data_IF_538385001100
#
_entry.id   IF_538385001100
#
_cell.length_a   1.000
_cell.length_b   1.000
_cell.length_c   1.000
_cell.angle_alpha   90.00
_cell.angle_beta   90.00
_cell.angle_gamma   90.00
#
_symmetry.space_group_name_H-M   'P 1'
#
loop_
_entity.id
_entity.type
_entity.pdbx_description
1 polymer ?
#
# COMPACT_ATOMS: atom_id res chain seq x y z
N UNK A 1 -6.40 -16.20 17.28
CA UNK A 1 -5.88 -15.85 18.39
C UNK A 1 -5.91 -14.28 18.90
N UNK A 2 -7.31 -14.05 20.13
CA UNK A 2 -7.42 -12.67 20.22
C UNK A 2 -5.99 -11.59 20.62
N UNK A 3 -5.97 -10.47 20.18
CA UNK A 3 -5.06 -9.51 20.08
C UNK A 3 -4.73 -9.01 21.70
N UNK A 4 -3.74 -8.90 21.71
CA UNK A 4 -3.13 -8.70 23.59
C UNK A 4 -3.55 -7.62 23.81
N UNK A 5 -4.15 -7.00 25.41
CA UNK A 5 -4.33 -5.50 25.69
C UNK A 5 -2.92 -4.86 25.46
N UNK A 6 -1.60 -5.57 25.34
CA UNK A 6 -0.98 -4.73 24.84
C UNK A 6 -0.77 -4.21 23.70
N UNK A 7 -1.12 -4.96 22.26
CA UNK A 7 -1.22 -4.91 21.08
C UNK A 7 -2.58 -4.00 21.17
N UNK A 8 -3.85 -3.73 21.38
CA UNK A 8 -4.77 -2.80 21.39
C UNK A 8 -4.31 -1.38 21.75
N UNK A 9 -3.64 -1.30 22.61
CA UNK A 9 -3.64 -0.36 23.27
C UNK A 9 -2.23 0.35 22.46
N UNK A 10 -1.42 -0.31 21.91
CA UNK A 10 -0.64 0.22 21.04
C UNK A 10 -0.99 0.75 20.10
N UNK A 11 -1.68 0.13 18.89
CA UNK A 11 -2.51 0.40 18.06
C UNK A 11 -3.63 1.39 18.04
N UNK A 12 -4.59 1.89 19.31
CA UNK A 12 -4.58 3.11 19.72
C UNK A 12 -4.17 4.08 19.74
N UNK A 13 -2.76 3.97 20.20
CA UNK A 13 -2.07 5.19 20.28
C UNK A 13 -1.38 5.54 18.73
N UNK A 14 -0.99 4.40 18.06
CA UNK A 14 -0.47 4.46 16.61
C UNK A 14 -1.60 5.41 16.41
N UNK A 15 -2.83 5.28 16.22
CA UNK A 15 -3.89 5.47 15.46
C UNK A 15 -4.20 7.52 15.88
N UNK A 16 -3.67 7.67 17.18
CA UNK A 16 -3.87 9.20 17.45
C UNK A 16 -2.52 9.48 16.55
N UNK A 17 -1.35 9.22 17.23
CA UNK A 17 -0.55 9.82 16.43
C UNK A 17 -0.23 10.29 14.75
N UNK A 18 -0.62 9.20 13.70
CA UNK A 18 -0.98 9.03 12.60
C UNK A 18 -2.27 10.38 12.37
N UNK A 19 -3.22 10.45 13.05
CA UNK A 19 -4.39 11.84 13.17
C UNK A 19 -3.75 12.68 12.81
N UNK A 20 -3.01 13.09 14.64
CA UNK A 20 -2.16 14.18 14.91
C UNK A 20 -0.66 14.65 13.99
N UNK A 21 -0.10 14.01 13.32
CA UNK A 21 0.76 14.12 12.02
C UNK A 21 0.01 14.67 10.98
N UNK A 22 -0.72 13.70 10.87
CA UNK A 22 -2.19 14.24 10.08
C UNK A 22 -2.61 15.83 9.51
N UNK A 23 -2.89 16.58 10.75
CA UNK A 23 -3.54 17.74 10.97
C UNK A 23 -2.12 18.56 11.47
N UNK A 24 -0.93 17.98 11.86
CA UNK A 24 -0.20 19.55 12.11
C UNK A 24 0.36 18.92 10.42
N UNK A 25 0.54 18.60 9.72
CA UNK A 25 1.09 18.84 8.34
C UNK A 25 -0.02 19.19 7.71
N UNK A 26 -1.31 19.14 7.96
CA UNK A 26 -2.09 19.80 6.63
C UNK A 26 -1.99 21.85 7.05
N UNK A 27 -1.61 21.39 8.85
CA UNK A 27 -1.85 23.14 9.39
C UNK A 27 -0.21 23.46 8.52
N UNK A 28 0.70 22.50 8.73
CA UNK A 28 1.80 23.42 8.17
C UNK A 28 1.61 23.71 6.71
N UNK A 29 1.12 23.07 5.73
CA UNK A 29 0.93 23.31 4.34
C UNK A 29 0.20 24.43 4.22
N UNK A 30 -0.78 24.76 4.59
CA UNK A 30 -1.61 25.64 4.62
C UNK A 30 -1.16 26.97 5.10
N UNK A 31 -0.47 26.80 5.77
CA UNK A 31 0.53 27.91 6.80
C UNK A 31 1.65 28.62 6.31
N UNK A 32 2.58 27.54 5.13
CA UNK A 32 3.51 27.71 4.49
C UNK A 32 3.49 29.09 3.64
N UNK A 33 4.32 29.74 3.27
CA UNK A 33 4.23 30.92 2.15
C UNK A 33 5.27 30.25 1.40
N UNK A 34 5.98 29.38 1.25
CA UNK A 34 6.70 28.88 0.27
C UNK A 34 7.15 27.18 0.13
N UNK A 35 7.27 26.46 -1.00
CA UNK A 35 7.19 25.11 -1.07
C UNK A 35 8.56 24.52 -0.14
N UNK A 36 9.72 25.52 -0.16
CA UNK A 36 10.87 24.99 0.59
C UNK A 36 10.60 24.66 1.83
N UNK A 37 9.99 26.04 2.27
CA UNK A 37 9.86 25.48 4.10
C UNK A 37 9.06 24.68 4.28
N UNK A 38 8.18 24.05 3.48
CA UNK A 38 6.70 22.67 4.09
C UNK A 38 7.97 22.06 3.35
N UNK A 39 9.09 21.75 2.02
CA UNK A 39 9.76 20.21 2.27
C UNK A 39 10.57 20.17 3.26
N UNK A 40 11.27 21.57 3.39
CA UNK A 40 12.10 21.25 4.41
C UNK A 40 11.61 20.87 6.12
N UNK A 41 10.34 21.26 6.34
CA UNK A 41 9.79 21.04 7.70
C UNK A 41 9.31 19.46 7.15
N UNK A 42 8.62 18.92 6.43
CA UNK A 42 8.16 17.49 6.38
C UNK A 42 9.43 16.50 6.47
N UNK A 43 11.13 17.20 5.72
CA UNK A 43 11.96 16.46 6.18
C UNK A 43 12.43 15.93 6.98
N UNK A 44 12.14 17.46 7.98
CA UNK A 44 12.99 17.18 9.36
C UNK A 44 11.44 16.17 10.25
N UNK A 45 10.45 15.95 10.11
CA UNK A 45 9.63 15.08 10.54
C UNK A 45 9.11 13.53 9.65
N UNK A 46 10.55 13.35 9.25
CA UNK A 46 10.14 11.86 8.24
C UNK A 46 9.55 11.03 9.27
N UNK A 47 10.88 10.70 10.13
CA UNK A 47 10.59 9.13 11.22
C UNK A 47 9.36 9.60 12.03
N UNK A 48 8.89 10.67 12.84
CA UNK A 48 7.79 11.13 13.73
C UNK A 48 6.60 11.35 12.96
N UNK A 49 6.34 11.33 11.53
CA UNK A 49 5.43 11.67 11.05
C UNK A 49 4.31 10.55 10.48
N UNK A 50 3.39 10.58 10.06
CA UNK A 50 2.49 9.49 8.90
C UNK A 50 3.05 8.96 7.92
N UNK A 51 3.65 9.96 6.80
CA UNK A 51 4.49 10.09 6.39
C UNK A 51 6.07 8.73 6.06
N UNK A 52 5.93 8.56 5.05
CA UNK A 52 7.33 7.60 4.01
C UNK A 52 7.99 8.45 3.71
N UNK A 53 8.84 7.98 2.75
CA UNK A 53 9.56 8.88 2.03
C UNK A 53 9.25 9.57 0.89
N UNK A 54 9.81 10.93 1.07
CA UNK A 54 8.49 11.53 -0.15
C UNK A 54 9.84 12.13 -1.62
N UNK A 55 9.48 12.27 -2.79
CA UNK A 55 10.32 12.43 -3.86
C UNK A 55 9.87 13.69 -4.10
N UNK A 56 11.10 14.23 -5.21
CA UNK A 56 10.08 15.71 -5.98
C UNK A 56 10.22 15.17 -6.86
N UNK A 57 8.94 15.22 -7.95
CA UNK A 57 9.18 15.01 -9.96
C UNK A 57 10.00 15.81 -10.19
N UNK A 58 10.23 15.19 -11.25
CA UNK A 58 11.37 15.86 -12.24
C UNK A 58 10.61 16.79 -13.30
N UNK A 59 9.48 16.59 -13.33
CA UNK A 59 8.90 17.02 -14.51
C UNK A 59 7.59 18.03 -14.09
N UNK A 60 7.03 18.69 -14.76
CA UNK A 60 5.60 19.53 -14.22
C UNK A 60 4.40 19.62 -14.84
N UNK A 61 3.20 19.16 -14.05
CA UNK A 61 1.80 18.76 -14.36
C UNK A 61 0.80 19.57 -14.75
N UNK A 62 0.93 20.21 -15.49
CA UNK A 62 0.25 21.17 -15.73
C UNK A 62 -0.42 22.59 -14.57
N UNK A 63 -1.29 22.57 -13.85
CA UNK A 63 -2.01 23.53 -13.37
C UNK A 63 -0.84 23.46 -11.81
N UNK A 64 -0.73 22.10 -11.62
CA UNK A 64 0.10 21.83 -10.35
C UNK A 64 1.50 22.11 -10.44
N UNK A 65 2.19 22.31 -11.21
CA UNK A 65 3.89 22.49 -11.63
C UNK A 65 4.33 20.99 -11.50
N UNK A 66 5.75 21.00 -10.52
CA UNK A 66 6.31 20.46 -10.02
C UNK A 66 5.16 19.81 -8.91
N UNK A 67 5.36 18.19 -8.57
CA UNK A 67 5.23 17.97 -6.85
C UNK A 67 6.12 17.23 -6.14
N UNK A 68 5.66 17.39 -4.91
CA UNK A 68 6.42 15.93 -3.89
C UNK A 68 5.21 15.06 -3.61
N UNK A 69 5.87 13.99 -3.95
CA UNK A 69 5.14 12.92 -4.18
C UNK A 69 5.34 11.92 -2.96
N UNK A 70 4.93 11.05 -2.79
CA UNK A 70 5.23 9.71 -1.89
C UNK A 70 3.78 9.07 -1.29
N UNK A 71 4.21 8.71 0.13
CA UNK A 71 2.80 7.62 0.52
C UNK A 71 2.72 7.94 1.61
N UNK A 72 1.46 8.37 2.71
CA UNK A 72 1.80 8.26 4.17
C UNK A 72 0.18 7.24 4.76
N UNK A 73 0.38 7.07 5.56
CA UNK A 73 -0.82 6.33 6.40
C UNK A 73 -1.74 7.06 6.72
N UNK A 74 -2.96 6.83 6.98
CA UNK A 74 -4.19 7.22 7.20
C UNK A 74 -4.64 6.01 8.41
N UNK A 75 -5.70 6.56 9.32
CA UNK A 75 -5.98 5.96 10.19
C UNK A 75 -7.34 5.95 10.58
N UNK A 76 -8.67 5.39 10.16
CA UNK A 76 -10.26 5.64 10.49
C UNK A 76 -10.71 4.34 10.19
N UNK A 77 -12.04 4.59 11.27
CA UNK A 77 -12.88 3.39 11.73
C UNK A 77 -12.31 2.17 12.04
N UNK A 78 -11.50 2.34 12.65
CA UNK A 78 -10.26 1.03 12.99
C UNK A 78 -9.67 0.24 12.19
N UNK A 79 -9.47 0.89 11.09
CA UNK A 79 -8.21 0.74 9.86
C UNK A 79 -7.19 1.50 9.56
N UNK A 80 -6.26 0.89 8.63
CA UNK A 80 -5.10 1.29 8.40
C UNK A 80 -4.97 1.35 6.68
N UNK A 81 -5.09 2.69 6.50
CA UNK A 81 -4.98 2.75 5.04
C UNK A 81 -3.41 3.40 4.48
N UNK A 82 -3.52 2.91 3.17
CA UNK A 82 -1.78 3.97 2.60
C UNK A 82 -2.45 4.67 1.56
N UNK A 83 -2.19 5.89 1.94
CA UNK A 83 -2.35 6.92 0.49
C UNK A 83 -1.55 7.33 -0.07
N UNK A 84 -1.79 7.92 -1.34
CA UNK A 84 -0.39 8.18 -2.07
C UNK A 84 -0.95 9.52 -2.43
N UNK A 85 -0.01 10.37 -1.72
CA UNK A 85 0.02 12.04 -1.41
C UNK A 85 0.88 12.80 -2.36
N UNK A 86 -0.06 13.66 -2.69
CA UNK A 86 0.47 14.74 -4.18
C UNK A 86 0.55 16.16 -3.67
N UNK A 87 1.30 16.86 -3.55
CA UNK A 87 1.71 18.35 -2.98
C UNK A 87 2.44 19.28 -4.12
N UNK A 88 1.26 20.07 -4.37
CA UNK A 88 1.81 20.70 -5.61
C UNK A 88 2.36 21.95 -5.38
N UNK A 89 3.54 21.95 -5.99
CA UNK A 89 4.51 23.11 -5.57
C UNK A 89 4.75 24.65 -6.69
N UNK A 90 3.61 24.78 -7.43
CA UNK A 90 3.35 25.70 -8.49
C UNK A 90 2.90 26.61 -7.56
N UNK A 91 2.70 28.37 -7.24
CA UNK A 91 2.36 29.35 -6.94
C UNK A 91 0.45 29.16 -7.01
N UNK A 92 0.24 28.77 -8.49
CA UNK A 92 -1.25 28.80 -7.98
C UNK A 92 -2.30 27.60 -7.43
N UNK A 93 -0.99 26.46 -6.97
CA UNK A 93 -1.81 25.43 -6.44
C UNK A 93 -1.48 25.18 -5.13
N UNK A 94 -0.01 25.77 -4.10
CA UNK A 94 0.68 25.20 -3.28
C UNK A 94 -0.81 25.52 -1.87
N UNK A 95 -0.08 24.71 -0.91
CA UNK A 95 -1.58 24.84 -0.47
C UNK A 95 -2.65 23.90 -0.31
N UNK A 96 -2.46 22.98 -1.35
CA UNK A 96 -2.99 21.88 -1.09
C UNK A 96 -2.66 20.51 -1.45
N UNK A 97 -3.24 19.63 -1.12
CA UNK A 97 -3.01 18.15 -0.81
C UNK A 97 -3.91 17.18 -1.75
N UNK A 98 -3.43 16.74 -2.43
CA UNK A 98 -4.26 16.07 -3.33
C UNK A 98 -3.74 13.99 -2.46
N UNK A 99 -4.71 13.53 -2.04
CA UNK A 99 -4.67 12.32 -1.67
C UNK A 99 -5.41 11.42 -2.27
N UNK A 100 -5.08 10.38 -2.51
CA UNK A 100 -5.73 9.40 -3.36
C UNK A 100 -5.36 7.74 -2.42
N UNK A 101 -6.24 6.81 -2.44
CA UNK A 101 -6.20 6.05 -1.86
C UNK A 101 -5.56 4.83 -2.32
N UNK A 102 -4.62 3.95 -1.81
CA UNK A 102 -4.19 2.69 -2.20
C UNK A 102 -4.62 1.80 -1.92
N UNK A 103 -5.43 0.95 -3.02
CA UNK A 103 -6.17 -0.69 -3.09
C UNK A 103 -6.26 -1.61 -1.61
N UNK A 104 -4.89 -1.23 -1.14
CA UNK A 104 -4.88 -2.16 -0.24
C UNK A 104 -4.67 -1.36 1.21
N UNK A 105 -5.66 -1.78 2.35
CA UNK A 105 -6.15 -1.61 3.20
C UNK A 105 -5.78 -2.69 4.64
N UNK A 106 -5.75 -2.29 5.79
CA UNK A 106 -5.32 -2.88 6.68
C UNK A 106 -6.37 -3.53 7.75
N UNK A 107 -6.77 -4.18 7.89
CA UNK A 107 -7.87 -4.48 8.77
C UNK A 107 -6.92 -3.99 10.45
N UNK A 108 -7.95 -3.25 11.63
CA UNK A 108 -6.79 -2.80 12.75
C UNK A 108 -6.56 -4.68 13.55
N UNK A 109 -7.67 -5.55 13.42
CA UNK A 109 -7.06 -6.80 13.84
C UNK A 109 -5.91 -7.61 13.20
N UNK A 110 -5.45 -7.30 11.95
CA UNK A 110 -4.10 -7.20 11.54
C UNK A 110 -3.27 -6.59 11.61
N UNK A 111 -3.21 -5.44 11.83
CA UNK A 111 -2.47 -4.43 12.49
C UNK A 111 -2.45 -5.32 14.14
N UNK A 112 -2.66 -5.38 14.95
CA UNK A 112 -3.19 -5.36 16.12
C UNK A 112 -1.89 -6.84 16.20
N UNK A 113 -2.13 -8.18 15.45
CA UNK A 113 -1.47 -8.90 15.46
C UNK A 113 0.12 -8.76 14.98
N UNK A 114 0.40 -7.56 13.76
CA UNK A 114 1.32 -7.36 13.49
C UNK A 114 2.30 -6.79 14.95
N UNK A 115 1.21 -5.76 15.63
CA UNK A 115 2.08 -5.58 16.77
C UNK A 115 2.37 -6.20 17.97
N UNK A 116 1.24 -7.19 18.26
CA UNK A 116 1.74 -8.54 19.22
C UNK A 116 3.85 -8.92 18.40
N UNK A 117 3.14 -9.78 17.09
CA UNK A 117 4.44 -10.43 16.73
C UNK A 117 5.54 -10.50 16.46
N UNK A 118 5.56 -8.63 15.83
CA UNK A 118 7.08 -8.49 15.38
C UNK A 118 7.06 -7.27 16.67
N UNK A 119 6.98 -7.23 17.54
CA UNK A 119 6.68 -5.69 19.11
C UNK A 119 7.04 -5.00 18.08
N UNK A 120 6.26 -4.32 17.45
CA UNK A 120 5.79 -2.42 16.57
C UNK A 120 5.39 -1.63 18.31
N UNK A 121 6.42 -1.23 18.60
CA UNK A 121 6.07 -0.19 19.56
C UNK A 121 5.91 1.84 19.10
N UNK A 122 6.21 1.69 17.68
CA UNK A 122 6.37 2.92 17.30
C UNK A 122 5.74 2.70 15.91
N UNK A 123 5.59 4.31 15.62
CA UNK A 123 5.28 4.50 14.05
C UNK A 123 6.06 4.46 13.34
N UNK A 124 7.66 5.05 13.20
CA UNK A 124 8.14 4.31 12.34
C UNK A 124 8.14 3.21 12.36
N UNK A 125 8.29 2.23 13.66
CA UNK A 125 8.81 1.08 13.32
C UNK A 125 7.62 -0.01 12.53
N UNK A 126 6.21 0.77 12.54
CA UNK A 126 5.45 0.05 11.78
C UNK A 126 5.34 1.13 10.37
N UNK A 127 5.78 2.30 10.12
CA UNK A 127 6.11 2.55 9.14
C UNK A 127 7.12 1.43 8.22
N UNK A 128 8.29 0.81 8.66
CA UNK A 128 9.03 0.23 8.55
C UNK A 128 8.76 -1.33 7.85
N UNK A 129 7.77 -1.78 8.83
CA UNK A 129 7.31 -3.59 8.77
C UNK A 129 6.46 -3.19 7.26
N UNK A 130 5.50 -2.18 6.85
CA UNK A 130 4.69 -2.07 6.29
C UNK A 130 5.53 -1.80 4.95
N UNK A 131 6.41 -1.19 5.06
CA UNK A 131 7.52 -0.62 3.66
C UNK A 131 8.13 -1.99 3.30
N UNK A 132 8.83 -2.60 3.94
CA UNK A 132 8.88 -4.07 3.81
C UNK A 132 8.81 -5.22 3.42
N UNK A 133 7.00 -5.51 3.77
CA UNK A 133 6.29 -6.00 3.54
C UNK A 133 6.03 -5.93 1.61
N UNK A 134 5.95 -4.55 1.66
CA UNK A 134 5.45 -3.92 0.35
C UNK A 134 6.84 -4.43 -0.54
N UNK A 135 8.03 -4.06 -0.55
CA UNK A 135 9.28 -4.32 -0.65
C UNK A 135 9.08 -6.44 -0.73
N UNK A 136 8.89 -6.31 -0.14
CA UNK A 136 9.53 -7.80 -0.37
C UNK A 136 8.07 -8.62 -1.47
N UNK A 137 6.95 -8.16 -1.43
CA UNK A 137 6.27 -8.90 -2.53
C UNK A 137 6.62 -8.31 -3.89
N UNK A 138 6.88 -6.65 -3.97
CA UNK A 138 7.29 -6.19 -5.56
C UNK A 138 8.89 -7.00 -5.95
N UNK A 139 9.52 -7.11 -5.18
CA UNK A 139 10.62 -7.74 -5.50
C UNK A 139 10.78 -9.60 -5.38
N UNK A 140 9.63 -9.99 -5.25
CA UNK A 140 9.11 -11.66 -5.34
C UNK A 140 9.37 -11.44 -7.04
N UNK A 141 8.91 -10.72 -7.66
CA UNK A 141 8.72 -11.15 -9.34
C UNK A 141 7.47 -11.37 -9.84
N UNK A 142 6.77 -11.86 -8.80
CA UNK A 142 5.05 -12.37 -9.13
C UNK A 142 4.27 -11.83 -10.28
N UNK A 143 4.19 -10.32 -9.69
CA UNK A 143 3.19 -9.42 -10.57
C UNK A 143 4.30 -9.08 -11.90
N UNK A 144 5.12 -8.76 -12.10
CA UNK A 144 5.96 -8.54 -12.91
C UNK A 144 6.01 -9.71 -14.12
N UNK A 145 5.78 -11.02 -13.61
CA UNK A 145 5.87 -12.27 -14.20
C UNK A 145 4.67 -12.40 -14.91
N UNK A 146 3.65 -12.78 -13.90
CA UNK A 146 2.43 -13.33 -14.42
C UNK A 146 0.87 -12.54 -14.36
N UNK A 147 1.11 -11.11 -13.79
CA UNK A 147 0.06 -10.18 -13.63
C UNK A 147 -0.25 -9.70 -12.26
N UNK A 148 -1.15 -8.56 -12.04
CA UNK A 148 -1.91 -8.67 -10.94
C UNK A 148 -3.53 -8.99 -10.98
N UNK A 149 -3.84 -9.18 -10.05
CA UNK A 149 -5.23 -9.67 -9.55
C UNK A 149 -6.52 -8.88 -9.97
N UNK A 150 -7.95 -9.01 -10.23
CA UNK A 150 -8.59 -8.26 -10.29
C UNK A 150 -9.24 -8.03 -8.85
N UNK A 151 -9.62 -7.40 -8.61
CA UNK A 151 -9.86 -6.84 -6.94
C UNK A 151 -10.82 -7.22 -6.50
N UNK A 152 -11.92 -8.06 -6.95
CA UNK A 152 -13.12 -8.53 -6.59
C UNK A 152 -12.63 -9.71 -5.73
N UNK A 153 -11.74 -10.78 -5.50
CA UNK A 153 -12.15 -12.14 -5.09
C UNK A 153 -11.16 -11.65 -3.95
N UNK A 154 -11.31 -13.05 -3.20
CA UNK A 154 -10.42 -13.24 -1.82
C UNK A 154 -9.38 -14.28 -2.23
N UNK A 155 -8.52 -13.65 -1.81
CA UNK A 155 -6.86 -14.65 -1.92
C UNK A 155 -5.98 -14.36 -0.61
N UNK A 156 -4.53 -15.16 -0.90
CA UNK A 156 -3.69 -15.31 0.48
C UNK A 156 -2.59 -14.78 -0.34
N UNK A 157 -1.78 -13.73 -0.12
CA UNK A 157 0.15 -13.83 -0.39
C UNK A 157 0.20 -15.31 0.70
N UNK A 158 1.38 -15.33 -0.18
CA UNK A 158 2.08 -16.63 0.20
C UNK A 158 3.72 -16.18 0.76
N UNK A 159 3.94 -16.36 1.59
CA UNK A 159 5.96 -16.29 1.55
C UNK A 159 6.54 -17.29 2.13
N UNK A 160 7.80 -18.01 2.07
CA UNK A 160 8.50 -19.01 3.08
C UNK A 160 8.01 -19.00 4.18
N UNK A 161 7.78 -17.57 5.02
CA UNK A 161 7.65 -17.93 6.02
C UNK A 161 6.29 -17.23 6.73
N UNK A 162 5.82 -16.91 6.35
CA UNK A 162 4.48 -15.81 6.23
C UNK A 162 3.43 -16.29 5.52
N UNK A 163 2.06 -16.15 6.05
CA UNK A 163 0.95 -16.01 4.68
C UNK A 163 -0.38 -15.00 5.22
N UNK A 164 -0.74 -14.46 4.26
CA UNK A 164 -1.86 -12.99 4.75
C UNK A 164 -2.62 -13.14 3.88
N UNK A 165 -3.97 -13.54 4.44
CA UNK A 165 -5.45 -13.62 4.07
C UNK A 165 -5.66 -12.70 3.96
N UNK A 166 -6.37 -12.08 2.86
CA UNK A 166 -6.97 -10.48 1.94
C UNK A 166 -8.29 -11.11 1.62
N UNK A 167 -9.48 -10.17 1.90
CA UNK A 167 -10.79 -10.11 1.93
C UNK A 167 -10.93 -9.73 0.40
N UNK A 168 -11.64 -9.58 -0.72
CA UNK A 168 -12.10 -8.12 -1.19
C UNK A 168 -13.53 -7.66 -0.55
N UNK A 169 -13.47 -6.09 -0.68
CA UNK A 169 -14.45 -5.32 0.43
C UNK A 169 -15.23 -4.55 -0.97
N UNK A 170 -16.50 -4.49 -0.64
CA UNK A 170 -16.66 -3.11 -1.21
C UNK A 170 -17.33 -1.92 -0.11
N UNK A 171 -16.50 -0.63 0.12
CA UNK A 171 -16.94 -0.04 0.84
C UNK A 171 -18.45 0.64 1.09
N UNK A 172 -18.49 1.85 1.70
CA UNK A 172 -19.70 2.60 1.77
C UNK A 172 -19.98 3.19 0.69
N UNK A 173 -18.97 4.05 -0.18
CA UNK A 173 -19.06 4.74 -1.40
C UNK A 173 -19.08 4.01 -2.58
N UNK A 174 -19.23 2.84 -2.30
CA UNK A 174 -19.20 1.64 -3.66
C UNK A 174 -17.79 1.31 -4.44
N UNK A 175 -16.93 1.52 -3.56
CA UNK A 175 -15.44 1.23 -4.19
C UNK A 175 -14.63 -0.05 -3.74
N UNK A 176 -14.35 -0.77 -4.51
CA UNK A 176 -14.14 -2.06 -4.16
C UNK A 176 -12.14 -1.82 -3.72
N UNK A 177 -11.97 -2.49 -2.48
CA UNK A 177 -10.71 -2.45 -1.97
C UNK A 177 -10.55 -4.09 -1.15
N UNK A 178 -8.85 -3.97 -1.21
CA UNK A 178 -8.17 -5.19 -0.82
C UNK A 178 -8.15 -4.77 0.63
N UNK A 179 -8.70 -5.99 1.75
CA UNK A 179 -8.33 -5.66 2.85
C UNK A 179 -7.84 -6.92 3.29
N UNK A 180 -6.73 -6.65 4.37
CA UNK A 180 -5.79 -7.43 4.63
C UNK A 180 -6.19 -7.93 6.26
N UNK A 181 -6.47 -9.12 6.61
CA UNK A 181 -7.69 -9.49 7.56
C UNK A 181 -6.69 -10.00 8.80
N UNK A 182 -5.57 -10.55 8.36
CA UNK A 182 -4.96 -11.74 8.73
C UNK A 182 -3.91 -12.08 8.91
N UNK A 183 -2.26 -12.72 9.38
CA UNK A 183 -1.52 -13.77 8.90
C UNK A 183 -1.26 -14.63 9.53
N UNK A 184 -1.02 -15.77 9.11
CA UNK A 184 0.53 -16.68 9.99
C UNK A 184 1.82 -16.69 9.57
N UNK A 185 2.14 -16.65 10.60
CA UNK A 185 3.68 -16.84 10.80
C UNK A 185 4.52 -18.63 10.36
N UNK A 186 5.54 -18.62 10.20
CA UNK A 186 6.14 -20.06 10.22
C UNK A 186 5.79 -20.68 11.87
N UNK A 187 6.06 -19.95 12.92
CA UNK A 187 6.16 -20.57 14.16
C UNK A 187 4.14 -21.45 14.37
N UNK A 188 3.56 -20.95 13.06
CA UNK A 188 1.58 -21.27 13.57
C UNK A 188 1.86 -21.90 12.13
N UNK A 189 2.17 -22.14 11.50
CA UNK A 189 2.13 -23.52 10.25
C UNK A 189 1.92 -24.56 11.10
N UNK A 190 1.09 -25.64 10.60
CA UNK A 190 0.73 -26.79 11.11
C UNK A 190 0.59 -28.16 10.19
N UNK A 191 0.57 -29.17 10.26
CA UNK A 191 0.67 -30.02 8.94
C UNK A 191 1.96 -30.01 8.26
N UNK A 192 1.22 -30.11 7.03
CA UNK A 192 2.90 -30.02 5.35
C UNK A 192 2.19 -28.75 5.36
N UNK A 193 2.11 -27.42 5.97
CA UNK A 193 1.81 -26.35 5.95
C UNK A 193 3.50 -25.43 4.64
N UNK A 194 4.50 -25.68 5.30
CA UNK A 194 5.70 -25.50 5.26
C UNK A 194 6.00 -26.12 3.75
N UNK A 195 5.41 -27.57 3.90
CA UNK A 195 5.83 -28.33 2.77
C UNK A 195 4.82 -27.77 1.29
N UNK A 196 4.15 -27.53 1.44
CA UNK A 196 2.62 -27.30 0.39
C UNK A 196 3.47 -25.70 0.01
N UNK A 197 3.86 -24.76 0.75
CA UNK A 197 3.87 -23.14 0.90
C UNK A 197 5.61 -23.37 -0.28
N UNK A 198 6.28 -24.23 0.31
CA UNK A 198 7.65 -24.69 -0.29
C UNK A 198 7.30 -25.05 -1.87
N UNK A 199 6.05 -26.20 -2.07
CA UNK A 199 5.91 -26.31 -3.26
C UNK A 199 5.53 -25.14 -4.34
N UNK A 200 4.31 -24.60 -4.12
CA UNK A 200 3.68 -23.64 -4.65
C UNK A 200 4.98 -22.27 -4.76
N UNK A 201 5.38 -21.75 -3.77
CA UNK A 201 6.79 -20.81 -4.30
C UNK A 201 8.00 -21.55 -5.27
N UNK A 202 8.27 -22.68 -5.30
CA UNK A 202 9.14 -23.30 -6.65
C UNK A 202 8.91 -23.72 -7.79
N UNK A 203 7.34 -24.16 -7.45
CA UNK A 203 6.32 -24.26 -8.93
C UNK A 203 6.37 -23.00 -9.66
N UNK A 204 6.09 -21.89 -9.27
CA UNK A 204 5.84 -20.62 -9.49
C UNK A 204 7.50 -19.86 -9.62
N UNK A 205 8.31 -20.41 -8.97
CA UNK A 205 10.12 -19.73 -9.15
C UNK A 205 9.76 -18.46 -8.56
N UNK A 206 9.54 -18.31 -7.64
CA UNK A 206 9.45 -17.29 -7.01
C UNK A 206 9.56 -16.87 -5.37
N UNK A 207 9.42 -16.05 -4.52
CA UNK A 207 9.54 -15.89 -3.27
C UNK A 207 8.58 -15.35 -2.43
N UNK A 208 7.66 -14.49 -3.13
CA UNK A 208 6.14 -14.53 -2.77
C UNK A 208 5.17 -15.00 -4.00
N UNK A 209 3.97 -15.21 -3.63
CA UNK A 209 2.75 -14.81 -4.98
C UNK A 209 1.61 -14.96 -3.71
N UNK A 210 0.54 -14.25 -5.19
CA UNK A 210 -0.78 -14.40 -4.53
C UNK A 210 -1.21 -15.99 -4.87
N UNK A 211 -2.10 -16.06 -4.49
CA UNK A 211 -3.08 -17.10 -4.33
C UNK A 211 -4.82 -16.75 -4.46
N UNK A 212 -5.77 -17.18 -5.76
CA UNK A 212 -7.15 -16.78 -4.99
C UNK A 212 -8.17 -17.78 -4.73
N UNK A 213 -7.34 -17.96 -3.12
CA UNK A 213 -8.13 -18.76 -2.54
C UNK A 213 -8.25 -18.34 -0.86
N UNK A 214 -9.18 -18.30 -0.23
CA UNK A 214 -9.33 -17.73 1.04
C UNK A 214 -7.95 -18.70 2.39
N UNK A 215 -7.68 -20.03 1.88
CA UNK A 215 -6.93 -20.85 3.02
C UNK A 215 -5.57 -21.25 2.11
N UNK A 216 -4.73 -21.84 2.99
CA UNK A 216 -3.73 -22.96 2.50
C UNK A 216 -4.14 -24.13 1.53
N UNK A 217 -4.01 -24.26 0.71
CA UNK A 217 -3.82 -25.82 0.65
C UNK A 217 -3.08 -27.11 0.77
N UNK A 218 -4.08 -28.10 0.95
CA UNK A 218 -4.08 -28.83 2.24
C UNK A 218 -3.11 -30.41 1.56
N UNK A 219 -2.79 -30.45 0.08
CA UNK A 219 -1.51 -30.93 -1.04
C UNK A 219 -1.66 -30.47 -2.12
N UNK A 220 -0.75 -31.21 -2.79
CA UNK A 220 0.48 -30.82 -3.85
C UNK A 220 -1.10 -30.47 -4.86
N UNK A 221 -2.08 -31.64 -4.81
CA UNK A 221 -3.09 -31.45 -5.74
C UNK A 221 -3.91 -29.96 -6.00
N UNK A 222 -4.43 -30.07 -5.06
CA UNK A 222 -5.25 -28.64 -4.61
C UNK A 222 -4.42 -27.32 -4.38
N UNK A 223 -2.97 -27.11 -4.78
CA UNK A 223 -1.74 -26.11 -4.92
C UNK A 223 -1.81 -26.49 -6.18
N UNK A 224 -1.58 -26.94 -6.78
CA UNK A 224 -1.95 -27.34 -8.36
C UNK A 224 -3.07 -26.31 -9.13
N UNK A 225 -4.05 -26.63 -8.61
CA UNK A 225 -5.27 -26.39 -9.09
C UNK A 225 -5.98 -25.12 -8.56
N UNK A 226 -5.17 -23.93 -7.21
CA UNK A 226 -5.55 -23.43 -6.57
C UNK A 226 -4.29 -22.08 -7.46
N UNK A 227 -3.31 -22.82 -7.98
CA UNK A 227 -2.21 -21.82 -9.43
C UNK A 227 -2.62 -21.75 -10.53
N UNK A 228 -3.65 -22.61 -11.12
CA UNK A 228 -4.28 -22.62 -12.31
C UNK A 228 -5.56 -21.72 -12.19
N UNK A 229 -6.64 -21.55 -11.24
CA UNK A 229 -7.71 -20.74 -10.90
C UNK A 229 -7.03 -19.22 -10.70
N UNK A 230 -5.67 -18.81 -9.92
CA UNK A 230 -5.40 -17.65 -9.66
C UNK A 230 -4.56 -17.55 -11.45
N UNK A 231 -4.13 -17.96 -11.88
CA UNK A 231 -3.86 -17.56 -13.45
C UNK A 231 -5.01 -17.20 -14.42
N UNK A 232 -6.13 -17.76 -13.90
CA UNK A 232 -7.40 -17.10 -15.07
C UNK A 232 -8.26 -15.99 -14.12
N UNK A 233 -7.28 -15.79 -13.34
CA UNK A 233 -7.72 -13.94 -12.73
C UNK A 233 -7.04 -13.41 -12.50
N UNK A 234 -5.92 -13.12 -13.26
CA UNK A 234 -4.76 -13.08 -13.49
C UNK A 234 -4.78 -11.60 -14.44
N UNK A 235 -5.05 -10.44 -14.74
CA UNK A 235 -4.93 -9.29 -15.55
C UNK A 235 -3.68 -9.13 -16.01
N UNK A 236 -3.45 -8.52 -16.78
CA UNK A 236 -2.10 -8.30 -17.40
C UNK A 236 -1.54 -7.08 -16.87
N UNK A 237 -0.70 -7.19 -16.29
CA UNK A 237 0.20 -6.46 -15.32
C UNK A 237 0.59 -4.64 -16.33
N UNK A 238 0.77 -4.71 -17.67
CA UNK A 238 0.52 -3.76 -17.99
C UNK A 238 -0.80 -2.79 -18.41
N UNK A 239 -1.84 -3.68 -18.69
CA UNK A 239 -2.87 -3.18 -18.54
C UNK A 239 -3.80 -2.19 -17.13
N UNK A 240 -3.26 -2.66 -15.94
CA UNK A 240 -3.65 -2.09 -14.76
C UNK A 240 -2.59 -0.82 -14.75
N UNK A 241 -1.39 -1.07 -14.69
CA UNK A 241 -0.35 0.49 -14.42
C UNK A 241 -0.50 1.45 -15.03
N UNK A 242 -1.89 1.28 -15.98
CA UNK A 242 -2.28 2.79 -16.54
C UNK A 242 -4.04 2.79 -16.03
N UNK A 243 -4.12 2.31 -15.18
CA UNK A 243 -5.49 2.06 -14.63
C UNK A 243 -5.67 1.85 -12.84
N UNK A 244 -4.71 2.03 -12.35
CA UNK A 244 -4.36 0.89 -11.06
C UNK A 244 -2.97 1.22 -10.02
N UNK A 245 -2.29 1.81 -10.15
CA UNK A 245 -0.81 1.81 -9.66
C UNK A 245 -0.44 2.56 -8.61
N UNK A 246 -1.28 3.66 -8.27
CA UNK A 246 -0.74 3.81 -6.57
C UNK A 246 0.50 4.52 -7.16
N UNK A 247 1.50 4.09 -7.88
CA UNK A 247 2.79 4.34 -7.67
C UNK A 247 3.26 5.64 -8.66
N UNK A 248 4.12 6.41 -8.88
CA UNK A 248 4.50 7.29 -10.19
C UNK A 248 5.15 6.55 -11.54
N UNK A 249 4.07 6.23 -12.34
CA UNK A 249 5.27 5.01 -13.45
C UNK A 249 6.50 5.57 -14.04
N UNK A 250 7.40 4.45 -13.31
CA UNK A 250 8.78 4.39 -13.50
C UNK A 250 9.28 5.88 -14.23
N UNK A 251 9.39 6.82 -14.29
CA UNK A 251 9.91 7.96 -15.45
C UNK A 251 11.93 7.78 -15.20
N UNK A 252 12.37 6.49 -16.02
CA UNK A 252 13.62 6.66 -15.97
C UNK A 252 13.51 5.85 -17.57
N UNK A 253 14.52 7.02 -18.61
CA UNK A 253 14.52 6.63 -20.07
C UNK A 253 13.71 7.35 -21.01
N UNK A 254 14.00 8.65 -21.29
CA UNK A 254 14.29 8.80 -22.83
C UNK A 254 12.35 9.86 -22.62
N UNK A 255 12.56 10.67 -22.51
CA UNK A 255 11.42 11.92 -22.62
C UNK A 255 9.74 11.24 -22.00
N UNK A 256 9.44 11.28 -21.30
CA UNK A 256 8.29 10.93 -20.75
C UNK A 256 6.81 11.98 -21.56
N UNK A 257 6.28 10.74 -22.18
CA UNK A 257 5.38 11.32 -23.67
C UNK A 257 4.76 12.12 -23.45
N UNK A 258 4.44 13.78 -23.37
CA UNK A 258 3.53 14.77 -23.37
C UNK A 258 1.76 14.06 -23.04
N UNK A 259 1.60 12.88 -23.54
CA UNK A 259 0.42 12.15 -23.01
C UNK A 259 0.46 11.84 -21.66
N UNK A 260 1.22 11.43 -21.38
CA UNK A 260 1.63 10.57 -19.81
C UNK A 260 1.19 11.46 -18.91
N UNK A 261 2.06 12.69 -19.28
CA UNK A 261 1.87 14.14 -18.44
C UNK A 261 0.30 14.49 -18.35
N UNK A 262 -0.47 14.75 -18.86
CA UNK A 262 -1.77 15.01 -19.34
C UNK A 262 -2.80 13.63 -18.87
N UNK A 263 -2.40 12.44 -19.05
CA UNK A 263 -3.09 11.61 -18.37
C UNK A 263 -3.20 11.64 -16.53
N UNK A 264 -1.77 11.80 -16.21
CA UNK A 264 -1.79 11.92 -14.60
C UNK A 264 -2.03 13.22 -14.27
N UNK A 265 -2.29 14.29 -15.56
CA UNK A 265 -2.86 15.42 -15.03
C UNK A 265 -4.10 15.53 -15.12
N UNK A 266 -4.98 14.57 -15.51
CA UNK A 266 -6.48 14.46 -15.61
C UNK A 266 -6.78 13.39 -14.46
N UNK A 267 -5.53 12.39 -14.15
CA UNK A 267 -6.14 11.79 -12.88
C UNK A 267 -6.22 12.62 -11.80
N UNK A 268 -4.72 13.13 -11.50
CA UNK A 268 -4.67 14.18 -10.32
C UNK A 268 -5.98 15.04 -10.09
N UNK A 269 -6.72 16.02 -11.44
CA UNK A 269 -7.85 16.67 -11.39
C UNK A 269 -9.51 16.19 -10.79
N UNK A 270 -9.36 14.57 -11.02
CA UNK A 270 -10.31 13.87 -9.97
C UNK A 270 -10.46 13.97 -8.66
N UNK A 271 -9.01 13.88 -8.21
CA UNK A 271 -9.33 13.86 -6.83
C UNK A 271 -9.17 14.88 -5.90
N UNK A 272 -8.58 16.03 -6.78
CA UNK A 272 -8.27 17.40 -6.45
C UNK A 272 -9.39 18.53 -5.18
N UNK A 273 -9.43 18.58 -4.54
CA UNK A 273 -10.37 18.86 -3.48
C UNK A 273 -10.75 20.22 -3.74
N UNK A 274 -10.35 21.10 -4.79
CA UNK A 274 -10.84 22.41 -5.30
C UNK A 274 -11.38 22.55 -6.60
N UNK A 275 -11.15 21.42 -7.33
CA UNK A 275 -12.01 20.92 -8.60
C UNK A 275 -13.56 20.35 -8.49
N UNK A 276 -13.37 19.24 -7.17
CA UNK A 276 -14.79 18.92 -6.95
C UNK A 276 -15.40 19.56 -5.81
#
# INVERSE_FOLDING_TARGET
MEPSTFAKKTWKRLQQQIMQSHEQISNRLNNSTNPNAFIAFLTQQKEVSNHFELAGSKDKYGIYGKLLIGKCLYAEKGRLYIENVYYPLSKKRFGDRIAIDAIDTYSGHYIERLIDRKGIKTLSALKAEIAEQYARYKEAGFAQQYGVMDVDSDFIIVYRDMVVFSEGEVDEDNEARIVRKSFITQKEFKGNNQEIINFVLNCLDVEACLLTTHALPESQTEAINVIEDTFKRITNYKEQIETVTGEAPPMSGFKVDHKQIRLFEKYLRKYDPRMN
#
